data_IF_135439625197
#
_entry.id   IF_135439625197
#
_cell.length_a   1.000
_cell.length_b   1.000
_cell.length_c   1.000
_cell.angle_alpha   90.00
_cell.angle_beta   90.00
_cell.angle_gamma   90.00
#
_symmetry.space_group_name_H-M   'P 1'
#
loop_
_entity.id
_entity.type
_entity.pdbx_description
1 polymer ?
#
# COMPACT_ATOMS: atom_id res chain seq x y z
N UNK A 1 -0.48 -26.81 1.25
CA UNK A 1 -0.02 -25.80 1.72
C UNK A 1 -0.46 -25.84 3.24
N UNK A 2 -0.21 -25.34 3.94
CA UNK A 2 -0.59 -25.05 5.50
C UNK A 2 -1.66 -24.39 6.03
N UNK A 3 -2.66 -24.95 6.83
CA UNK A 3 -3.24 -24.28 7.29
C UNK A 3 -3.37 -22.96 7.77
N UNK A 4 -4.09 -21.52 8.10
CA UNK A 4 -3.92 -20.54 8.71
C UNK A 4 -3.67 -21.08 10.42
N UNK A 5 -4.48 -22.01 10.62
CA UNK A 5 -4.28 -22.00 12.16
C UNK A 5 -2.95 -23.30 13.06
N UNK A 6 -2.35 -23.49 11.78
CA UNK A 6 -0.86 -24.28 11.64
C UNK A 6 0.03 -23.26 11.86
N UNK A 7 -0.21 -22.23 12.00
CA UNK A 7 0.86 -20.69 12.45
C UNK A 7 0.68 -20.53 13.48
N UNK A 8 1.89 -20.70 14.61
CA UNK A 8 2.26 -19.88 15.98
C UNK A 8 2.35 -18.60 15.68
N UNK A 9 1.79 -17.57 15.16
CA UNK A 9 1.84 -16.49 15.28
C UNK A 9 3.16 -15.38 16.41
N UNK A 10 2.55 -16.33 17.70
CA UNK A 10 3.47 -15.71 19.12
C UNK A 10 4.62 -16.62 19.06
N UNK A 11 5.06 -16.75 18.06
CA UNK A 11 6.52 -17.43 17.90
C UNK A 11 7.24 -16.76 16.90
N UNK A 12 6.22 -16.28 15.91
CA UNK A 12 6.84 -15.09 14.78
C UNK A 12 7.08 -14.07 14.90
N UNK A 13 5.96 -12.89 15.66
CA UNK A 13 5.80 -11.96 16.27
C UNK A 13 6.05 -11.64 17.27
N UNK A 14 6.95 -10.41 17.79
CA UNK A 14 6.97 -9.97 19.29
C UNK A 14 6.66 -8.72 19.32
N UNK A 15 5.98 -7.70 20.35
CA UNK A 15 5.54 -6.71 20.40
C UNK A 15 6.91 -5.44 19.88
N UNK A 16 6.70 -4.93 19.45
CA UNK A 16 7.65 -3.92 18.75
C UNK A 16 8.49 -4.07 17.49
N UNK A 17 8.14 -5.47 16.55
CA UNK A 17 7.44 -5.66 15.27
C UNK A 17 7.00 -5.30 14.65
N UNK A 18 7.17 -5.06 12.91
CA UNK A 18 6.37 -4.43 12.27
C UNK A 18 6.19 -5.63 10.94
N UNK A 19 4.80 -5.73 10.76
CA UNK A 19 4.35 -7.21 10.04
C UNK A 19 3.95 -6.22 8.42
N UNK A 20 4.89 -6.21 7.58
CA UNK A 20 4.76 -5.87 6.33
C UNK A 20 3.56 -6.91 5.44
N UNK A 21 2.58 -6.73 4.08
CA UNK A 21 2.36 -7.46 3.51
C UNK A 21 2.20 -6.45 2.34
N UNK A 22 2.30 -7.35 0.89
CA UNK A 22 1.52 -6.78 -0.19
C UNK A 22 0.67 -6.78 -0.53
N UNK A 23 -0.66 -6.07 -1.15
CA UNK A 23 -2.10 -6.35 -1.74
C UNK A 23 -1.73 -8.02 -3.14
N UNK A 24 -0.61 -8.42 -3.47
CA UNK A 24 -0.30 -9.50 -4.19
C UNK A 24 -0.73 -10.63 -3.57
N UNK A 25 0.05 -10.82 -1.90
CA UNK A 25 -0.06 -12.01 -1.10
C UNK A 25 -1.24 -12.70 -1.04
N UNK A 26 -2.62 -11.76 -1.27
CA UNK A 26 -3.86 -12.52 -0.51
C UNK A 26 -4.68 -13.23 -2.01
N UNK A 27 -3.37 -12.81 -3.07
CA UNK A 27 -4.33 -13.07 -4.61
C UNK A 27 -4.01 -14.73 -4.93
N UNK A 28 -2.81 -14.94 -4.20
CA UNK A 28 -2.12 -16.19 -4.54
C UNK A 28 -2.82 -17.61 -4.33
N UNK A 29 -3.94 -17.87 -3.50
CA UNK A 29 -5.00 -18.46 -2.99
C UNK A 29 -5.84 -18.39 -1.74
N UNK A 30 -6.66 -18.78 -1.47
CA UNK A 30 -7.51 -18.70 -0.37
C UNK A 30 -7.17 -18.68 1.16
N UNK A 31 -6.10 -19.90 1.26
CA UNK A 31 -5.40 -20.41 1.86
C UNK A 31 -4.63 -19.31 2.77
N UNK A 32 -3.65 -18.56 1.32
CA UNK A 32 -2.63 -17.17 1.76
C UNK A 32 -3.64 -16.09 2.20
N UNK A 33 -4.91 -15.90 1.70
CA UNK A 33 -5.46 -14.89 1.87
C UNK A 33 -6.00 -15.27 3.97
N UNK A 34 -6.51 -16.10 3.77
CA UNK A 34 -6.85 -16.35 5.16
C UNK A 34 -5.75 -16.37 6.32
N UNK A 35 -4.94 -16.88 6.20
CA UNK A 35 -3.80 -16.54 6.41
C UNK A 35 -3.16 -15.14 7.02
N UNK A 36 -2.86 -14.43 6.10
CA UNK A 36 -2.99 -13.21 6.22
C UNK A 36 -3.68 -12.79 7.02
N UNK A 37 -4.59 -13.08 6.86
CA UNK A 37 -6.15 -12.08 8.09
C UNK A 37 -5.86 -12.68 9.48
N UNK A 38 -5.47 -14.15 9.37
CA UNK A 38 -4.73 -14.43 11.13
C UNK A 38 -3.81 -14.00 11.68
N UNK A 39 -2.98 -13.48 10.43
CA UNK A 39 -1.87 -12.48 10.98
C UNK A 39 -2.17 -11.29 11.50
N UNK A 40 -2.83 -10.25 10.70
CA UNK A 40 -3.25 -9.42 11.04
C UNK A 40 -4.40 -9.19 12.01
N UNK A 41 -4.97 -10.43 12.47
CA UNK A 41 -5.82 -10.16 13.46
C UNK A 41 -4.71 -10.40 15.11
N UNK A 42 -3.84 -10.83 14.81
CA UNK A 42 -2.71 -11.27 16.08
C UNK A 42 -2.11 -10.09 15.87
N UNK A 43 -1.91 -9.55 15.09
CA UNK A 43 -1.00 -8.02 15.25
C UNK A 43 -1.91 -6.63 15.58
N UNK A 44 -3.35 -7.13 15.47
CA UNK A 44 -4.29 -5.98 16.05
C UNK A 44 -4.21 -5.95 17.72
N UNK A 45 -4.41 -7.71 18.11
CA UNK A 45 -4.35 -7.59 19.45
C UNK A 45 -3.16 -7.74 20.43
N UNK A 46 -2.21 -7.85 19.75
CA UNK A 46 -0.31 -7.39 20.23
C UNK A 46 0.03 -6.03 19.92
N UNK A 47 -0.70 -5.19 19.70
CA UNK A 47 -0.60 -3.72 19.17
C UNK A 47 1.16 -3.89 17.92
N UNK A 48 1.00 -4.59 17.16
CA UNK A 48 2.03 -5.01 16.21
C UNK A 48 1.51 -4.08 15.05
N UNK A 49 2.64 -3.02 14.85
CA UNK A 49 2.69 -1.95 13.67
C UNK A 49 1.97 -2.91 11.92
N UNK A 50 1.27 -2.57 11.23
CA UNK A 50 1.32 -3.43 10.01
C UNK A 50 0.90 -2.44 8.97
N UNK A 51 2.11 -2.56 7.60
CA UNK A 51 2.31 -1.90 7.08
C UNK A 51 1.76 -2.67 5.69
N UNK A 52 1.07 -1.71 4.93
CA UNK A 52 0.79 -2.48 3.59
C UNK A 52 0.35 -2.01 2.21
N UNK A 53 1.28 -2.25 1.52
CA UNK A 53 0.96 -1.94 0.06
C UNK A 53 0.44 -2.46 -0.66
N UNK A 54 -0.33 -1.52 -1.34
CA UNK A 54 -2.00 -2.32 -2.16
C UNK A 54 -1.53 -2.57 -3.72
N UNK A 55 -0.66 -2.51 -4.26
CA UNK A 55 0.00 -3.33 -5.13
C UNK A 55 -0.98 -3.67 -6.21
N UNK A 56 -1.77 -3.31 -6.38
CA UNK A 56 -2.70 -3.98 -7.58
C UNK A 56 -2.21 -4.28 -8.44
N UNK A 57 -2.60 -5.88 -9.16
CA UNK A 57 -2.23 -6.58 -10.29
C UNK A 57 -2.80 -6.98 -11.06
N UNK A 58 -3.52 -6.53 -12.41
CA UNK A 58 -5.08 -6.90 -12.74
C UNK A 58 -5.02 -8.01 -13.21
N UNK A 59 -3.75 -8.44 -13.77
CA UNK A 59 -3.50 -10.23 -14.26
C UNK A 59 -4.06 -11.19 -13.13
N UNK A 60 -4.19 -10.98 -12.15
CA UNK A 60 -4.35 -11.70 -10.78
C UNK A 60 -5.75 -11.75 -9.96
N UNK A 61 -6.38 -10.59 -10.02
CA UNK A 61 -7.53 -10.35 -10.11
C UNK A 61 -8.16 -9.47 -10.25
N UNK A 62 -9.78 -9.10 -10.40
CA UNK A 62 -10.62 -7.97 -10.98
C UNK A 62 -10.40 -6.79 -10.22
N UNK A 63 -10.85 -5.47 -10.24
CA UNK A 63 -11.08 -4.44 -9.18
C UNK A 63 -12.00 -4.71 -8.35
N UNK A 64 -13.00 -5.66 -8.72
CA UNK A 64 -14.21 -5.49 -7.86
C UNK A 64 -13.54 -7.07 -6.75
N UNK A 65 -12.81 -8.02 -6.92
CA UNK A 65 -12.38 -8.90 -6.03
C UNK A 65 -11.38 -8.41 -5.27
N UNK A 66 -10.48 -7.49 -5.71
CA UNK A 66 -9.74 -6.81 -5.26
C UNK A 66 -10.17 -5.77 -4.04
N UNK A 67 -11.06 -5.02 -4.33
CA UNK A 67 -12.13 -3.87 -3.65
C UNK A 67 -12.72 -4.89 -2.31
N UNK A 68 -13.26 -6.13 -2.62
CA UNK A 68 -14.11 -6.98 -1.52
C UNK A 68 -12.96 -7.28 -0.19
N UNK A 69 -11.93 -7.85 -0.94
CA UNK A 69 -10.40 -8.18 -0.23
C UNK A 69 -9.89 -7.62 1.01
N UNK A 70 -9.08 -6.25 0.04
CA UNK A 70 -8.29 -4.91 0.24
C UNK A 70 -9.11 -4.18 1.76
N UNK A 71 -10.21 -3.83 1.35
CA UNK A 71 -11.15 -3.13 2.29
C UNK A 71 -11.39 -3.80 3.33
N UNK A 72 -11.96 -5.04 3.10
CA UNK A 72 -11.36 -5.79 4.61
C UNK A 72 -10.58 -5.79 5.32
N UNK A 73 -9.21 -6.08 4.53
CA UNK A 73 -7.89 -6.03 5.26
C UNK A 73 -7.60 -5.09 5.75
N UNK A 74 -7.67 -4.11 5.02
CA UNK A 74 -7.25 -2.35 5.40
C UNK A 74 -7.61 -2.02 6.87
N UNK A 75 -8.82 -2.84 7.71
CA UNK A 75 -9.23 -2.27 8.95
C UNK A 75 -8.23 -2.91 9.78
N UNK A 76 -7.10 -3.35 9.28
CA UNK A 76 -6.24 -3.56 10.48
C UNK A 76 -4.30 -2.96 10.02
N UNK A 77 -4.93 -1.72 9.13
CA UNK A 77 -3.79 -1.56 8.29
C UNK A 77 -3.16 -0.52 9.25
N UNK A 78 -2.27 0.39 9.67
CA UNK A 78 -1.86 1.32 10.09
C UNK A 78 -0.90 2.56 9.24
N UNK A 79 -0.05 1.79 8.26
CA UNK A 79 0.83 2.38 7.26
C UNK A 79 0.35 1.88 5.71
N UNK A 80 -0.04 2.50 4.52
CA UNK A 80 -0.68 2.52 3.97
C UNK A 80 0.07 2.72 2.90
N UNK A 81 0.53 2.36 1.48
CA UNK A 81 1.50 2.26 0.50
C UNK A 81 0.28 2.18 -0.76
N UNK A 82 0.39 3.57 -1.32
CA UNK A 82 -0.93 3.35 -2.37
C UNK A 82 -0.26 3.95 -3.74
N UNK A 83 -0.33 3.32 -4.57
CA UNK A 83 0.42 4.15 -5.86
C UNK A 83 -1.11 4.27 -7.38
N UNK A 84 -0.93 5.22 -8.26
CA UNK A 84 -1.85 5.34 -9.23
C UNK A 84 -3.16 4.64 -9.05
N UNK A 85 -3.05 3.68 -9.74
CA UNK A 85 -4.35 2.73 -10.03
C UNK A 85 -4.98 2.34 -8.96
N UNK A 86 -3.63 1.91 -7.92
CA UNK A 86 -3.99 1.49 -6.34
C UNK A 86 -5.35 2.05 -5.69
N UNK A 87 -5.72 3.06 -5.40
CA UNK A 87 -6.57 3.68 -4.81
C UNK A 87 -8.06 3.27 -5.35
N UNK A 88 -8.30 3.16 -6.50
CA UNK A 88 -9.19 3.09 -7.03
C UNK A 88 -9.51 0.98 -7.17
N UNK A 89 -8.29 0.88 -7.73
CA UNK A 89 -8.75 -0.89 -8.31
C UNK A 89 -8.31 -1.49 -7.04
N UNK A 90 -8.33 -1.03 -6.09
CA UNK A 90 -8.49 -1.83 -4.32
C UNK A 90 -9.20 -0.96 -3.55
N UNK A 91 -9.50 0.26 -3.38
CA UNK A 91 -10.47 0.55 -2.46
C UNK A 91 -11.42 1.48 -2.74
N UNK A 92 -11.86 1.51 -4.39
CA UNK A 92 -12.66 1.94 -4.95
C UNK A 92 -12.51 3.68 -4.59
N UNK A 93 -11.46 4.50 -4.10
CA UNK A 93 -11.23 5.36 -4.33
C UNK A 93 -10.35 6.20 -5.13
N UNK A 94 -10.99 7.33 -6.01
CA UNK A 94 -10.32 8.24 -7.42
C UNK A 94 -9.15 9.25 -6.93
N UNK A 95 -8.28 8.52 -6.75
CA UNK A 95 -7.05 9.51 -6.77
C UNK A 95 -6.27 9.62 -7.99
N UNK A 96 -6.06 9.21 -9.03
CA UNK A 96 -5.57 9.17 -10.26
C UNK A 96 -6.45 9.15 -11.63
N UNK A 97 -6.21 9.77 -12.42
CA UNK A 97 -7.08 9.65 -13.77
C UNK A 97 -6.39 8.74 -14.70
N UNK A 98 -5.48 8.03 -14.46
CA UNK A 98 -4.83 7.35 -15.44
C UNK A 98 -3.47 7.31 -16.47
N UNK A 99 -3.40 9.14 -16.63
CA UNK A 99 -2.16 9.50 -16.99
C UNK A 99 -1.00 9.29 -16.14
N UNK A 100 -0.27 8.35 -16.53
CA UNK A 100 0.97 8.82 -15.90
C UNK A 100 2.09 9.52 -16.16
N UNK A 101 1.79 10.22 -17.43
CA UNK A 101 2.53 11.49 -18.27
C UNK A 101 2.62 12.45 -16.97
N UNK A 102 1.73 12.97 -16.18
CA UNK A 102 1.37 13.63 -15.36
C UNK A 102 0.71 13.33 -14.06
N UNK A 103 1.33 12.69 -13.20
CA UNK A 103 0.94 12.03 -12.16
C UNK A 103 1.13 13.01 -11.31
N UNK A 104 2.77 13.54 -11.84
CA UNK A 104 2.74 14.52 -10.65
C UNK A 104 2.56 15.75 -10.26
N UNK A 105 2.09 16.29 -11.32
CA UNK A 105 0.54 17.20 -11.56
C UNK A 105 -0.64 17.17 -11.12
N UNK A 106 -0.98 16.11 -10.70
CA UNK A 106 -1.94 15.56 -10.37
C UNK A 106 -2.19 15.31 -8.50
N UNK A 107 -0.82 16.05 -7.82
CA UNK A 107 -1.14 15.63 -6.34
C UNK A 107 -1.37 16.00 -5.56
N UNK A 108 -2.85 16.84 -5.71
CA UNK A 108 -3.80 17.59 -5.04
C UNK A 108 -4.47 16.42 -5.16
N UNK A 109 -5.38 15.86 -6.30
CA UNK A 109 -6.22 14.45 -6.26
C UNK A 109 -5.57 13.01 -5.18
N UNK A 110 -4.10 12.92 -5.25
CA UNK A 110 -3.37 12.16 -4.47
C UNK A 110 -3.54 12.42 -2.69
N UNK A 111 -3.59 13.69 -2.82
CA UNK A 111 -3.95 13.98 -1.34
C UNK A 111 -4.96 14.01 -0.84
N UNK A 112 -6.24 14.36 -1.97
CA UNK A 112 -7.57 14.02 -1.20
C UNK A 112 -7.95 12.28 -1.05
N UNK A 113 -7.37 11.38 -1.97
CA UNK A 113 -7.58 10.56 -2.05
C UNK A 113 -6.84 9.65 -0.57
N UNK A 114 -6.02 10.16 -0.37
CA UNK A 114 -4.96 9.96 1.07
C UNK A 114 -5.90 9.96 1.99
N UNK A 115 -6.40 11.43 2.22
CA UNK A 115 -7.33 11.78 3.27
C UNK A 115 -8.27 11.10 3.07
N UNK A 116 -9.16 10.55 1.95
CA UNK A 116 -10.11 9.68 2.00
C UNK A 116 -9.82 8.30 2.52
N UNK A 117 -8.52 7.61 2.41
CA UNK A 117 -8.72 6.33 3.01
C UNK A 117 -8.54 6.72 4.56
N UNK A 118 -7.71 7.59 5.23
CA UNK A 118 -7.66 8.18 6.54
C UNK A 118 -8.88 8.11 7.08
N UNK A 119 -9.88 8.51 6.04
CA UNK A 119 -11.57 8.90 6.42
C UNK A 119 -11.93 7.43 6.66
N UNK A 120 -12.32 6.77 5.48
CA UNK A 120 -13.13 5.53 5.66
C UNK A 120 -12.21 4.29 6.31
N UNK A 121 -10.74 4.50 6.87
CA UNK A 121 -10.01 3.67 7.66
C UNK A 121 -9.37 4.43 8.74
N UNK A 122 -9.98 4.40 9.84
CA UNK A 122 -10.04 5.03 11.20
C UNK A 122 -8.34 5.06 11.97
N UNK A 123 -7.94 3.43 11.65
CA UNK A 123 -7.00 2.86 12.14
C UNK A 123 -5.69 3.55 10.99
N UNK A 124 -6.19 3.21 9.96
CA UNK A 124 -4.94 3.98 8.85
C UNK A 124 -4.61 5.41 9.50
N UNK A 125 -3.23 5.81 10.50
CA UNK A 125 -2.01 6.49 10.66
C UNK A 125 -1.50 7.43 9.00
N UNK A 126 -0.51 6.65 8.72
CA UNK A 126 -0.20 7.54 7.38
C UNK A 126 -0.50 6.85 6.53
N UNK A 127 -0.69 7.56 5.11
CA UNK A 127 -0.58 6.97 3.39
C UNK A 127 0.71 7.72 2.99
N UNK A 128 1.27 7.12 2.18
CA UNK A 128 2.58 7.44 1.00
C UNK A 128 2.32 6.75 -0.26
N UNK A 129 2.26 8.10 -1.01
CA UNK A 129 2.73 7.39 -2.30
C UNK A 129 3.73 8.09 -3.24
N UNK A 130 3.75 7.32 -4.29
CA UNK A 130 5.19 7.63 -5.42
C UNK A 130 4.69 8.15 -6.15
N UNK A 131 4.32 9.44 -6.85
CA UNK A 131 3.69 10.01 -7.68
C UNK A 131 4.96 10.07 -9.62
N UNK A 132 4.70 9.76 -10.37
CA UNK A 132 5.43 10.11 -11.46
C UNK A 132 4.85 10.75 -13.00
N UNK A 133 5.94 11.32 -13.29
CA UNK A 133 5.62 11.89 -14.77
C UNK A 133 6.30 11.30 -15.80
N UNK A 134 5.78 10.03 -16.50
CA UNK A 134 6.71 9.12 -17.56
C UNK A 134 6.66 9.67 -18.25
N UNK A 135 7.69 9.92 -19.33
CA UNK A 135 8.18 10.66 -20.17
C UNK A 135 8.71 9.27 -20.68
N UNK A 136 9.25 9.61 -22.59
CA UNK A 136 10.14 8.57 -23.21
C UNK A 136 10.63 8.02 -23.07
N UNK A 137 12.02 8.68 -22.25
CA UNK A 137 13.73 8.32 -21.73
C UNK A 137 13.96 8.56 -20.88
N UNK A 138 13.22 10.02 -19.95
CA UNK A 138 13.33 9.90 -18.60
C UNK A 138 11.81 10.17 -17.69
N UNK A 139 12.48 10.02 -16.73
CA UNK A 139 11.08 9.81 -15.64
C UNK A 139 11.40 10.70 -14.60
N UNK A 140 9.90 11.43 -14.24
CA UNK A 140 9.87 12.11 -12.91
C UNK A 140 9.59 11.67 -11.72
N UNK A 141 10.19 11.74 -10.42
CA UNK A 141 9.59 10.73 -9.33
C UNK A 141 9.59 11.86 -8.27
N UNK A 142 8.16 11.61 -7.76
CA UNK A 142 8.13 12.22 -6.54
C UNK A 142 7.72 12.05 -5.15
N UNK A 143 8.29 11.05 -4.11
CA UNK A 143 6.95 10.79 -2.40
C UNK A 143 6.43 11.81 -2.35
N UNK A 144 5.10 11.08 -1.96
CA UNK A 144 4.28 12.03 -0.81
C UNK A 144 4.12 11.18 0.12
N UNK A 145 3.62 11.91 1.46
CA UNK A 145 3.48 10.93 2.81
C UNK A 145 2.88 12.22 3.20
N UNK A 146 1.72 11.32 3.92
CA UNK A 146 0.45 11.96 4.93
C UNK A 146 0.64 11.60 6.47
N UNK A 147 0.99 11.98 7.34
CA UNK A 147 0.74 11.98 8.51
C UNK A 147 0.14 12.71 9.52
N UNK A 148 -0.36 12.38 10.24
CA UNK A 148 -0.90 13.27 11.75
C UNK A 148 -1.44 14.77 11.11
N UNK A 149 -2.30 15.08 10.17
CA UNK A 149 -2.49 16.29 9.66
C UNK A 149 -2.11 16.56 8.26
N UNK A 150 -0.70 16.02 8.03
CA UNK A 150 0.14 17.07 7.49
C UNK A 150 0.55 16.23 6.50
N UNK A 151 0.86 17.01 4.88
CA UNK A 151 1.51 16.29 4.07
C UNK A 151 3.27 16.89 4.11
N UNK A 152 4.01 15.73 3.69
CA UNK A 152 5.48 15.86 3.47
C UNK A 152 5.88 15.45 1.85
N UNK A 153 6.11 15.85 1.29
CA UNK A 153 7.25 16.04 -0.04
C UNK A 153 8.13 15.63 -0.22
N UNK A 154 8.83 14.82 -0.88
CA UNK A 154 10.29 15.21 -1.27
C UNK A 154 10.41 16.39 -2.54
N UNK A 155 11.52 16.30 -3.11
CA UNK A 155 12.19 16.93 -4.03
C UNK A 155 11.66 15.89 -5.44
N UNK A 156 11.50 17.14 -6.69
CA UNK A 156 11.20 15.85 -7.47
C UNK A 156 12.89 15.41 -8.15
N UNK A 157 12.59 14.17 -8.44
CA UNK A 157 13.86 13.51 -8.73
C UNK A 157 13.76 12.75 -10.33
N UNK A 158 14.66 13.47 -10.96
CA UNK A 158 14.62 13.12 -12.61
C UNK A 158 15.38 11.87 -12.53
N UNK A 159 14.96 10.80 -13.19
CA UNK A 159 16.07 9.31 -13.29
C UNK A 159 15.65 9.19 -14.59
N UNK A 160 16.96 8.04 -15.07
CA UNK A 160 16.59 6.98 -16.37
C UNK A 160 16.91 6.03 -15.90
N UNK A 161 15.18 5.50 -16.22
CA UNK A 161 15.18 4.43 -15.90
C UNK A 161 15.19 3.25 -16.48
N UNK A 162 15.99 2.33 -16.72
CA UNK A 162 16.36 1.38 -17.72
C UNK A 162 15.69 0.12 -17.31
N UNK A 163 14.81 -0.39 -15.94
CA UNK A 163 14.29 -1.31 -15.47
C UNK A 163 13.88 -1.03 -13.79
N UNK A 164 12.52 -1.00 -13.88
CA UNK A 164 11.86 -0.22 -12.31
C UNK A 164 11.49 -1.50 -11.72
N UNK A 165 11.93 -2.69 -11.95
CA UNK A 165 11.71 -4.01 -10.99
C UNK A 165 12.10 -3.69 -9.69
N UNK A 166 11.48 -3.82 -8.07
CA UNK A 166 11.69 -3.23 -7.10
C UNK A 166 12.00 -1.99 -6.35
N UNK A 167 10.99 -0.90 -7.61
CA UNK A 167 11.23 0.23 -6.82
C UNK A 167 10.24 0.91 -5.91
N UNK A 168 9.42 -0.39 -6.09
CA UNK A 168 8.15 -0.20 -5.06
C UNK A 168 8.79 -0.61 -3.54
N UNK A 169 9.41 -1.86 -4.02
CA UNK A 169 9.93 -2.48 -2.57
C UNK A 169 11.27 -1.58 -1.63
N UNK A 170 11.69 -0.81 -2.39
CA UNK A 170 12.98 0.09 -2.33
C UNK A 170 12.40 1.18 -1.38
N UNK A 171 11.41 1.68 -2.19
CA UNK A 171 10.32 2.98 -1.48
C UNK A 171 9.63 2.52 -0.25
N UNK A 172 9.31 1.47 -0.01
CA UNK A 172 8.54 0.56 0.84
C UNK A 172 9.11 0.62 2.54
N UNK A 173 10.67 0.11 1.98
CA UNK A 173 11.21 -0.36 3.09
C UNK A 173 11.78 0.81 4.17
N UNK A 174 12.04 2.28 3.60
CA UNK A 174 12.27 3.24 4.86
C UNK A 174 10.74 3.63 5.32
N UNK A 175 9.91 3.40 5.08
CA UNK A 175 8.73 3.94 5.72
C UNK A 175 8.51 3.02 6.74
N UNK A 176 9.12 1.86 7.16
CA UNK A 176 9.42 0.82 8.35
C UNK A 176 9.99 1.90 9.69
N UNK A 177 10.95 2.25 9.05
CA UNK A 177 11.92 3.78 10.51
C UNK A 177 11.09 4.66 10.49
N UNK A 178 10.05 4.98 10.42
CA UNK A 178 9.49 6.96 10.80
C UNK A 178 8.44 6.74 11.70
#
# INVERSE_FOLDING_TARGET
MPQPSEYHWENILEPGDVFYFSGVTPTVSKYVKDTVRSALKYCKENDIQVICDLNYRGKMWSKEQAQVVMRDLMQYVNVCIANDEDFEATLGIQAFDGDLSTGIDQIDTYKEGMLEITRQFPNVKSVTSVLRNMHTVEEDWMGIYYVDGKFYQSPIHRVHSLEAVGAGDAYGAPVRCS
#
